data_IF_270042664717
#
_entry.id   IF_270042664717
#
_cell.length_a   1.000
_cell.length_b   1.000
_cell.length_c   1.000
_cell.angle_alpha   90.00
_cell.angle_beta   90.00
_cell.angle_gamma   90.00
#
_symmetry.space_group_name_H-M   'P 1'
#
loop_
_entity.id
_entity.type
_entity.pdbx_description
1 polymer ?
#
# COMPACT_ATOMS: atom_id res chain seq x y z
N UNK A 1 15.04 9.61 -21.95
CA UNK A 1 14.87 7.92 -21.25
C UNK A 1 14.10 7.38 -22.30
N UNK A 2 14.94 6.33 -23.36
CA UNK A 2 14.45 5.38 -24.32
C UNK A 2 12.79 4.49 -23.73
N UNK A 3 11.76 4.66 -23.50
CA UNK A 3 10.86 3.58 -23.54
C UNK A 3 11.34 2.14 -24.07
N UNK A 4 11.65 1.57 -23.70
CA UNK A 4 11.97 -0.40 -24.27
C UNK A 4 10.97 -0.68 -24.66
N UNK A 5 11.15 -1.14 -26.45
CA UNK A 5 10.45 -1.37 -27.24
C UNK A 5 9.64 -2.51 -26.58
N UNK A 6 8.32 -2.66 -26.48
CA UNK A 6 7.37 -3.42 -26.07
C UNK A 6 7.97 -5.48 -26.71
N UNK A 7 8.62 -5.00 -28.16
CA UNK A 7 9.43 -6.25 -28.40
C UNK A 7 10.60 -7.14 -27.50
N UNK A 8 11.31 -6.03 -26.61
CA UNK A 8 12.65 -6.76 -26.00
C UNK A 8 12.41 -7.25 -25.16
N UNK A 9 11.09 -6.95 -24.54
CA UNK A 9 10.50 -7.29 -22.94
C UNK A 9 9.93 -8.84 -23.59
N UNK A 10 9.27 -8.77 -24.24
CA UNK A 10 8.88 -10.09 -24.74
C UNK A 10 9.90 -10.96 -25.68
N UNK A 11 10.92 -10.72 -25.92
CA UNK A 11 11.85 -11.87 -26.47
C UNK A 11 12.87 -12.25 -24.84
N UNK A 12 13.63 -11.30 -23.84
CA UNK A 12 13.86 -11.85 -22.60
C UNK A 12 13.12 -12.76 -22.25
N UNK A 13 11.40 -12.08 -21.97
CA UNK A 13 10.72 -13.44 -21.03
C UNK A 13 10.69 -14.50 -22.21
N UNK A 14 10.97 -14.99 -23.13
CA UNK A 14 10.80 -16.00 -23.97
C UNK A 14 11.59 -16.80 -23.80
N UNK A 15 13.26 -16.13 -23.50
CA UNK A 15 14.52 -16.78 -23.55
C UNK A 15 14.22 -17.12 -21.44
N UNK A 16 13.74 -16.32 -21.17
CA UNK A 16 13.59 -16.70 -19.34
C UNK A 16 12.72 -18.25 -19.62
N UNK A 17 11.77 -18.12 -20.11
CA UNK A 17 10.32 -19.12 -20.46
C UNK A 17 11.64 -20.28 -20.85
N UNK A 18 12.20 -20.67 -22.01
CA UNK A 18 12.93 -21.81 -22.21
C UNK A 18 13.88 -21.85 -20.86
N UNK A 19 14.76 -20.98 -20.60
CA UNK A 19 15.64 -21.83 -19.20
C UNK A 19 14.77 -22.58 -18.09
N UNK A 20 13.64 -22.31 -17.79
CA UNK A 20 12.71 -23.15 -16.74
C UNK A 20 11.67 -24.35 -17.60
N UNK A 21 11.24 -24.04 -18.51
CA UNK A 21 10.24 -24.82 -19.14
C UNK A 21 10.95 -26.20 -19.74
N UNK A 22 12.31 -25.59 -20.17
CA UNK A 22 12.96 -27.24 -20.56
C UNK A 22 13.62 -28.00 -19.54
N UNK A 23 13.04 -28.00 -18.14
CA UNK A 23 13.68 -28.83 -17.54
C UNK A 23 12.31 -29.78 -17.13
N UNK A 24 11.09 -29.34 -16.86
CA UNK A 24 10.37 -30.18 -16.02
C UNK A 24 8.82 -30.42 -17.31
N UNK A 25 8.76 -29.89 -18.55
CA UNK A 25 7.50 -29.81 -19.41
C UNK A 25 6.31 -29.43 -18.50
N UNK A 26 6.25 -29.12 -17.81
CA UNK A 26 4.92 -28.40 -16.95
C UNK A 26 5.17 -28.15 -15.80
N UNK A 27 5.13 -26.83 -15.80
CA UNK A 27 5.06 -25.79 -14.58
C UNK A 27 4.44 -25.91 -13.76
N UNK A 28 4.88 -25.71 -12.23
CA UNK A 28 3.40 -25.68 -10.54
C UNK A 28 3.93 -23.74 -11.02
N UNK A 29 2.90 -23.92 -9.61
CA UNK A 29 2.93 -22.58 -8.39
C UNK A 29 3.55 -22.32 -8.54
N UNK A 30 4.94 -22.95 -8.20
CA UNK A 30 5.67 -22.63 -7.26
C UNK A 30 6.71 -21.97 -8.14
N UNK A 31 6.73 -22.58 -9.31
CA UNK A 31 8.20 -22.24 -10.38
C UNK A 31 7.58 -20.54 -11.19
N UNK A 32 6.45 -20.04 -11.21
CA UNK A 32 5.83 -18.71 -11.47
C UNK A 32 7.39 -17.54 -10.70
N UNK A 33 7.62 -17.61 -9.40
CA UNK A 33 8.51 -16.57 -8.40
C UNK A 33 9.38 -17.02 -9.11
N UNK A 34 10.58 -18.21 -9.53
CA UNK A 34 11.93 -18.03 -10.12
C UNK A 34 11.60 -17.16 -11.55
N UNK A 35 10.66 -17.82 -12.07
CA UNK A 35 10.36 -17.18 -13.37
C UNK A 35 10.23 -15.76 -13.87
N UNK A 36 9.64 -15.25 -13.01
CA UNK A 36 9.25 -13.60 -12.76
C UNK A 36 10.93 -13.03 -12.60
N UNK A 37 11.12 -13.42 -11.42
CA UNK A 37 12.79 -13.01 -11.15
C UNK A 37 13.52 -12.53 -12.31
N UNK A 38 13.43 -13.51 -13.44
CA UNK A 38 14.50 -13.91 -14.39
C UNK A 38 14.40 -12.38 -15.25
N UNK A 39 13.31 -11.42 -14.82
CA UNK A 39 13.23 -10.29 -15.45
C UNK A 39 13.21 -9.54 -14.79
N UNK A 40 13.33 -9.44 -13.65
CA UNK A 40 13.59 -8.41 -12.06
C UNK A 40 12.11 -7.69 -12.02
N UNK A 41 11.27 -8.82 -12.04
CA UNK A 41 9.82 -8.72 -11.55
C UNK A 41 9.62 -9.31 -10.38
N UNK A 42 9.22 -8.94 -9.01
CA UNK A 42 8.93 -9.58 -8.14
C UNK A 42 7.50 -9.57 -7.51
N UNK A 43 6.97 -10.80 -8.08
CA UNK A 43 5.32 -10.39 -7.41
C UNK A 43 5.09 -11.09 -6.35
N UNK A 44 3.97 -10.49 -5.75
CA UNK A 44 3.26 -10.99 -4.78
C UNK A 44 3.19 -12.24 -4.19
N UNK A 45 2.77 -13.24 -3.24
CA UNK A 45 2.04 -14.62 -3.18
C UNK A 45 0.42 -14.74 -3.98
N UNK A 46 -0.08 -13.32 -3.81
CA UNK A 46 -1.38 -13.47 -4.36
C UNK A 46 -1.32 -13.12 -5.77
N UNK A 47 -0.34 -12.07 -5.99
CA UNK A 47 -0.31 -11.84 -7.25
C UNK A 47 0.29 -13.82 -8.45
N UNK A 48 1.25 -14.20 -7.91
CA UNK A 48 1.46 -15.35 -8.24
C UNK A 48 -0.08 -16.32 -8.43
N UNK A 49 -0.62 -16.16 -7.26
CA UNK A 49 -2.11 -17.25 -7.00
C UNK A 49 -3.23 -16.77 -7.86
N UNK A 50 -3.35 -15.31 -8.42
CA UNK A 50 -4.48 -15.09 -9.57
C UNK A 50 -3.89 -14.91 -10.43
N UNK A 51 -2.40 -14.99 -11.03
CA UNK A 51 -2.11 -15.12 -12.50
C UNK A 51 -2.02 -17.16 -12.79
N UNK A 52 -1.68 -17.91 -11.64
CA UNK A 52 -1.81 -19.43 -11.69
C UNK A 52 -3.74 -19.22 -12.02
N UNK A 53 -4.37 -18.90 -11.07
CA UNK A 53 -6.15 -18.91 -10.97
C UNK A 53 -6.12 -18.33 -12.74
N UNK A 54 -6.25 -17.29 -13.30
CA UNK A 54 -6.30 -16.77 -14.26
C UNK A 54 -5.58 -17.77 -15.64
N UNK A 55 -4.50 -18.64 -15.56
CA UNK A 55 -4.44 -19.33 -16.78
C UNK A 55 -4.49 -20.15 -16.52
N UNK A 56 -5.14 -20.94 -16.08
CA UNK A 56 -6.07 -22.33 -15.24
C UNK A 56 -7.67 -22.22 -16.04
N UNK A 57 -8.01 -21.11 -16.29
CA UNK A 57 -10.02 -21.05 -16.48
C UNK A 57 -10.13 -21.82 -17.71
N UNK A 58 -8.83 -21.95 -19.09
CA UNK A 58 -9.24 -22.43 -20.65
C UNK A 58 -8.24 -23.58 -20.58
N UNK A 59 -7.89 -24.14 -20.34
CA UNK A 59 -6.83 -25.35 -20.12
C UNK A 59 -5.75 -25.76 -19.46
N UNK A 60 -5.93 -25.52 -18.27
CA UNK A 60 -5.06 -25.56 -16.81
C UNK A 60 -3.91 -25.79 -17.17
N UNK A 61 -2.94 -25.14 -17.63
CA UNK A 61 -1.97 -24.79 -17.87
C UNK A 61 -1.24 -23.31 -17.93
N UNK A 62 -0.57 -23.51 -16.99
CA UNK A 62 0.49 -21.59 -17.30
C UNK A 62 1.09 -21.71 -18.84
N UNK A 63 1.01 -20.94 -19.36
CA UNK A 63 2.00 -20.79 -20.84
C UNK A 63 2.59 -20.09 -20.38
N UNK A 64 3.25 -19.63 -22.23
CA UNK A 64 4.46 -18.62 -22.17
C UNK A 64 4.11 -17.24 -22.53
N UNK A 65 2.68 -17.27 -23.50
CA UNK A 65 1.83 -16.34 -23.72
C UNK A 65 0.98 -15.62 -22.22
N UNK A 66 0.68 -16.34 -21.37
CA UNK A 66 0.31 -15.85 -20.01
C UNK A 66 1.41 -15.18 -19.44
N UNK A 67 2.62 -15.81 -19.36
CA UNK A 67 3.61 -15.24 -19.13
C UNK A 67 4.25 -13.89 -19.30
N UNK A 68 4.04 -13.93 -20.61
CA UNK A 68 4.65 -12.73 -21.18
C UNK A 68 3.98 -11.41 -21.15
N UNK A 69 2.30 -12.45 -21.35
CA UNK A 69 1.50 -10.90 -20.78
C UNK A 69 1.41 -10.58 -18.80
N UNK A 70 1.94 -11.24 -18.38
CA UNK A 70 1.59 -10.99 -16.90
C UNK A 70 3.21 -9.76 -16.63
N UNK A 71 4.07 -10.40 -17.13
CA UNK A 71 4.96 -9.53 -17.24
C UNK A 71 5.07 -8.69 -17.80
N UNK A 72 4.61 -8.60 -18.93
CA UNK A 72 4.17 -6.68 -19.90
C UNK A 72 3.44 -5.87 -18.96
N UNK A 73 2.31 -6.22 -18.13
CA UNK A 73 1.45 -5.44 -17.52
C UNK A 73 2.33 -5.17 -16.31
N UNK A 74 2.61 -6.05 -15.31
CA UNK A 74 3.51 -5.87 -14.33
C UNK A 74 4.47 -4.83 -14.47
N UNK A 75 5.43 -4.83 -15.39
CA UNK A 75 6.19 -3.93 -16.04
C UNK A 75 5.84 -2.84 -16.17
N UNK A 76 4.51 -2.32 -16.95
CA UNK A 76 4.19 -1.40 -17.95
C UNK A 76 3.85 -0.21 -16.40
N UNK A 77 2.98 -1.20 -15.67
CA UNK A 77 2.31 -0.65 -14.28
C UNK A 77 3.53 -0.29 -13.23
N UNK A 78 3.92 -0.74 -13.06
CA UNK A 78 5.87 -0.65 -12.48
C UNK A 78 6.51 0.88 -12.98
N UNK A 79 6.45 1.15 -14.54
CA UNK A 79 7.61 1.92 -15.11
C UNK A 79 6.42 3.10 -15.35
N UNK A 80 5.33 3.00 -15.27
CA UNK A 80 4.40 4.26 -15.37
C UNK A 80 3.20 4.54 -13.92
N UNK A 81 3.83 3.91 -12.93
CA UNK A 81 2.92 4.23 -11.59
C UNK A 81 2.06 4.80 -11.56
N UNK A 82 0.89 3.72 -12.55
CA UNK A 82 -0.22 4.15 -12.57
C UNK A 82 -1.28 4.30 -11.32
N UNK A 83 -0.93 4.77 -10.22
CA UNK A 83 -2.93 5.22 -9.65
C UNK A 83 -4.01 4.51 -10.84
N UNK A 84 -4.40 3.39 -10.24
CA UNK A 84 -5.38 2.86 -11.13
C UNK A 84 -6.26 3.99 -10.78
N UNK A 85 -7.84 4.35 -11.27
CA UNK A 85 -8.88 5.46 -11.05
C UNK A 85 -8.96 6.31 -10.23
N UNK A 86 -9.45 7.43 -10.80
CA UNK A 86 -10.04 8.58 -9.96
C UNK A 86 -11.46 7.90 -8.95
N UNK A 87 -11.95 8.09 -7.74
CA UNK A 87 -12.95 7.68 -7.40
C UNK A 87 -14.38 8.21 -8.15
N UNK A 88 -15.20 7.27 -8.33
CA UNK A 88 -16.26 8.31 -9.03
C UNK A 88 -17.41 9.20 -8.79
N UNK A 89 -17.01 9.21 -6.87
CA UNK A 89 -17.19 10.39 -5.91
C UNK A 89 -16.91 11.67 -6.69
N UNK A 90 -16.00 12.08 -7.48
CA UNK A 90 -16.06 13.46 -7.86
C UNK A 90 -17.42 14.19 -8.71
N UNK A 91 -17.65 14.98 -8.84
CA UNK A 91 -18.47 15.21 -9.49
C UNK A 91 -17.39 16.22 -10.74
N UNK A 92 -17.92 16.67 -12.15
CA UNK A 92 -16.88 16.95 -12.58
C UNK A 92 -16.54 17.97 -12.52
N UNK A 93 -15.61 18.89 -12.77
CA UNK A 93 -14.99 19.88 -12.37
C UNK A 93 -16.30 21.45 -12.45
N UNK A 94 -16.52 21.43 -10.89
CA UNK A 94 -17.44 22.46 -11.27
C UNK A 94 -16.51 24.53 -10.85
N UNK A 95 -16.13 24.24 -12.39
CA UNK A 95 -15.84 25.76 -12.07
C UNK A 95 -16.13 27.16 -11.26
N UNK A 96 -16.88 26.49 -10.09
CA UNK A 96 -17.54 27.46 -8.86
C UNK A 96 -16.60 27.66 -8.37
N UNK A 97 -15.63 27.04 -7.97
CA UNK A 97 -14.65 27.31 -6.98
C UNK A 97 -13.65 27.79 -7.09
N UNK A 98 -13.59 28.65 -7.94
CA UNK A 98 -12.09 30.05 -8.32
C UNK A 98 -12.78 31.26 -7.62
N UNK A 99 -14.00 31.18 -7.35
CA UNK A 99 -14.56 32.52 -6.84
C UNK A 99 -14.85 32.47 -5.38
N UNK A 100 -14.40 31.47 -4.73
CA UNK A 100 -14.83 31.54 -2.81
C UNK A 100 -13.31 31.64 -2.11
N UNK A 101 -11.91 31.73 -3.01
CA UNK A 101 -10.35 32.05 -2.78
C UNK A 101 -10.49 33.27 -2.19
N UNK A 102 -11.16 34.09 -2.01
CA UNK A 102 -10.92 35.47 -1.26
C UNK A 102 -12.12 35.68 -0.11
N UNK A 103 -11.52 35.13 1.00
CA UNK A 103 -12.43 35.47 2.51
C UNK A 103 -12.43 33.94 3.63
N UNK A 104 -10.79 33.94 3.57
CA UNK A 104 -10.82 32.97 4.94
C UNK A 104 -9.07 33.00 4.94
N UNK A 105 -8.66 33.65 5.62
CA UNK A 105 -7.19 33.69 6.16
C UNK A 105 -7.74 33.07 7.83
N UNK A 106 -8.13 32.03 7.45
CA UNK A 106 -8.06 30.99 8.75
C UNK A 106 -7.51 29.58 8.82
N UNK A 107 -6.23 29.80 9.15
CA UNK A 107 -4.96 28.93 9.18
C UNK A 107 -5.94 27.31 8.93
N UNK A 108 -5.99 26.88 7.70
CA UNK A 108 -5.59 25.52 7.47
C UNK A 108 -4.88 24.88 7.94
N UNK A 109 -4.78 24.51 9.23
CA UNK A 109 -4.30 23.72 9.94
C UNK A 109 -3.84 22.32 8.83
N UNK A 110 -2.85 22.20 7.89
CA UNK A 110 -1.70 21.62 7.64
C UNK A 110 -1.60 20.99 8.14
N UNK A 111 -1.68 19.43 8.63
CA UNK A 111 -0.96 18.67 9.59
C UNK A 111 0.06 17.72 8.87
N UNK A 112 1.42 17.22 9.26
CA UNK A 112 2.17 16.47 8.58
C UNK A 112 2.04 15.04 8.12
N UNK A 113 1.66 14.85 9.52
CA UNK A 113 0.40 13.14 9.44
C UNK A 113 -0.77 12.79 10.15
N UNK A 114 -1.42 12.37 9.50
CA UNK A 114 -2.69 11.69 9.82
C UNK A 114 -2.42 10.82 10.96
N UNK A 115 -3.39 10.50 11.53
CA UNK A 115 -2.78 8.73 12.69
C UNK A 115 -4.13 8.42 11.94
N UNK A 116 -4.50 7.69 11.32
CA UNK A 116 -5.70 6.63 11.31
C UNK A 116 -5.07 5.10 11.67
N UNK A 117 -6.26 4.31 11.92
CA UNK A 117 -6.27 2.84 12.12
C UNK A 117 -7.11 2.52 13.37
N UNK A 118 -6.79 1.71 13.75
CA UNK A 118 -7.72 1.00 15.11
C UNK A 118 -7.78 1.98 16.47
N UNK A 119 -8.55 2.48 16.52
CA UNK A 119 -9.07 3.29 17.67
C UNK A 119 -9.26 2.84 19.15
N UNK A 120 -10.74 2.56 19.65
CA UNK A 120 -10.93 1.87 21.06
C UNK A 120 -10.76 0.43 20.97
N UNK A 121 -9.78 0.11 21.48
CA UNK A 121 -9.56 0.28 22.96
C UNK A 121 -7.90 0.59 23.30
N UNK A 122 -7.10 0.61 21.57
CA UNK A 122 -6.05 0.61 21.69
C UNK A 122 -5.40 2.10 22.11
N UNK A 123 -4.22 2.29 22.74
CA UNK A 123 -3.68 3.40 23.40
C UNK A 123 -2.04 4.17 22.43
N UNK A 124 -2.23 3.62 21.22
CA UNK A 124 -0.57 3.27 20.55
C UNK A 124 -0.86 5.01 19.89
N UNK A 125 -1.53 5.82 19.70
CA UNK A 125 -1.85 7.16 19.79
C UNK A 125 -0.95 7.69 20.76
N UNK A 126 -1.67 7.46 21.81
CA UNK A 126 -1.22 8.28 22.93
C UNK A 126 0.40 7.71 23.83
N UNK A 127 0.21 6.50 23.86
CA UNK A 127 1.51 6.09 24.69
C UNK A 127 2.69 6.46 23.74
N UNK A 128 2.83 6.34 22.35
CA UNK A 128 4.02 5.91 21.44
C UNK A 128 4.01 6.73 20.32
N UNK A 129 3.33 6.84 18.95
CA UNK A 129 3.06 8.21 18.23
C UNK A 129 2.90 9.79 18.62
N UNK A 130 2.41 10.03 19.38
CA UNK A 130 1.98 11.34 19.58
C UNK A 130 3.38 11.73 20.37
N UNK A 131 3.54 11.26 21.37
CA UNK A 131 5.23 11.40 22.03
C UNK A 131 6.18 11.58 21.02
N UNK A 132 7.23 10.69 20.34
CA UNK A 132 7.67 10.54 19.17
C UNK A 132 7.44 11.57 18.09
N UNK A 133 6.40 11.91 17.59
CA UNK A 133 6.60 12.92 16.77
C UNK A 133 6.49 14.41 16.74
N UNK A 134 6.02 14.71 18.44
CA UNK A 134 6.30 15.94 19.05
C UNK A 134 8.10 15.72 19.47
N UNK A 135 8.77 15.01 19.62
CA UNK A 135 10.22 14.70 19.52
C UNK A 135 10.62 15.30 18.17
N UNK A 136 10.27 14.83 17.09
CA UNK A 136 10.78 15.34 15.64
C UNK A 136 10.45 16.60 15.50
N UNK A 137 9.43 17.32 16.33
CA UNK A 137 8.70 18.53 15.38
C UNK A 137 8.05 18.24 14.39
N UNK A 138 7.26 17.53 14.56
CA UNK A 138 6.11 17.03 13.26
C UNK A 138 4.54 16.73 13.52
N UNK A 139 3.91 17.89 13.26
CA UNK A 139 2.72 17.95 13.44
C UNK A 139 2.09 16.45 12.95
N UNK A 140 0.67 16.82 13.77
CA UNK A 140 0.35 15.48 13.57
C UNK A 140 -1.87 15.86 13.97
N UNK A 141 -2.34 15.09 12.84
CA UNK A 141 -3.59 15.18 13.43
C UNK A 141 -4.48 13.73 14.02
N UNK A 142 -4.93 13.96 15.61
CA UNK A 142 -5.49 12.59 15.69
C UNK A 142 -6.77 12.40 15.92
N UNK A 143 -7.79 11.44 15.39
CA UNK A 143 -9.07 11.18 15.28
C UNK A 143 -9.78 10.79 16.26
N UNK A 144 -8.91 10.07 17.08
CA UNK A 144 -9.22 9.40 18.46
C UNK A 144 -9.82 10.44 19.69
N UNK A 145 -11.06 11.28 19.64
CA UNK A 145 -11.37 11.88 20.29
C UNK A 145 -12.42 10.87 21.64
N UNK A 146 -12.18 11.00 22.67
CA UNK A 146 -13.72 11.06 24.15
C UNK A 146 -14.92 10.30 23.58
N UNK A 147 -15.06 12.04 22.99
CA UNK A 147 -16.56 11.78 22.47
C UNK A 147 -17.13 12.57 20.91
N UNK A 148 -17.01 10.98 20.56
CA UNK A 148 -17.60 11.65 19.07
C UNK A 148 -18.86 12.21 18.72
N UNK A 149 -18.73 13.58 17.81
CA UNK A 149 -19.83 13.65 17.69
C UNK A 149 -19.92 14.09 15.74
N UNK A 150 -21.16 14.01 15.05
CA UNK A 150 -21.21 14.11 13.54
C UNK A 150 -20.44 15.50 13.28
N UNK A 151 -20.05 16.28 13.52
CA UNK A 151 -19.07 17.59 13.49
C UNK A 151 -17.83 17.14 13.29
N UNK A 152 -17.16 16.09 13.83
CA UNK A 152 -15.92 16.06 13.36
C UNK A 152 -15.51 15.27 12.28
N UNK A 153 -16.53 14.65 11.35
CA UNK A 153 -16.43 14.07 10.29
C UNK A 153 -15.80 14.84 9.10
N UNK A 154 -16.32 15.99 9.14
CA UNK A 154 -15.66 17.27 8.49
C UNK A 154 -14.42 17.40 8.52
N UNK A 155 -14.18 17.56 9.93
CA UNK A 155 -12.44 18.03 10.60
C UNK A 155 -11.74 16.89 10.09
N UNK A 156 -12.32 15.87 10.21
CA UNK A 156 -11.19 14.70 10.20
C UNK A 156 -10.96 14.41 8.43
N UNK A 157 -11.88 14.68 7.53
CA UNK A 157 -11.73 14.93 6.49
C UNK A 157 -11.13 15.78 5.72
N UNK A 158 -11.17 16.77 6.25
CA UNK A 158 -10.22 18.05 5.94
C UNK A 158 -8.83 17.76 6.53
N UNK A 159 -8.39 17.30 7.74
CA UNK A 159 -7.14 16.55 8.26
C UNK A 159 -7.15 15.52 7.26
N UNK A 160 -7.78 14.69 6.63
CA UNK A 160 -7.13 13.76 6.25
C UNK A 160 -6.76 14.26 4.50
N UNK A 161 -7.12 15.38 3.89
CA UNK A 161 -6.98 15.96 2.64
C UNK A 161 -5.93 16.50 2.89
N UNK A 162 -5.75 17.11 4.16
CA UNK A 162 -4.52 18.19 4.14
C UNK A 162 -3.37 17.68 4.61
N UNK A 163 -3.31 16.32 5.13
CA UNK A 163 -2.01 15.57 5.68
C UNK A 163 -0.87 15.04 5.03
N UNK A 164 -0.07 15.16 4.86
CA UNK A 164 1.37 14.86 3.74
C UNK A 164 1.25 13.35 3.97
N UNK A 165 1.21 13.12 4.93
CA UNK A 165 1.41 11.70 4.99
C UNK A 165 -0.09 10.61 6.00
N UNK A 166 -0.21 9.85 5.66
CA UNK A 166 -1.00 8.57 6.22
C UNK A 166 -0.71 7.69 7.00
N UNK A 167 -0.43 7.88 8.26
CA UNK A 167 -0.20 6.62 9.17
C UNK A 167 -0.66 6.18 9.81
N UNK A 168 -1.40 4.73 9.37
CA UNK A 168 -2.12 4.15 9.43
C UNK A 168 -1.74 2.62 11.00
N UNK A 169 -2.24 2.06 11.52
CA UNK A 169 -2.20 1.45 12.26
C UNK A 169 -3.27 0.28 12.60
N UNK A 170 -2.97 -1.28 11.79
CA UNK A 170 -4.24 -2.04 12.09
C UNK A 170 -4.02 -3.44 13.25
N UNK A 171 -4.55 -3.11 13.89
CA UNK A 171 -4.21 -3.87 15.44
C UNK A 171 -5.33 -5.36 15.46
N UNK A 172 -4.95 -5.97 16.32
CA UNK A 172 -5.21 -6.96 16.74
C UNK A 172 -6.46 -7.42 18.08
N UNK A 173 -6.59 -5.70 18.74
CA UNK A 173 -6.99 -5.22 19.86
C UNK A 173 -8.49 -4.94 19.21
N UNK A 174 -8.72 -4.83 18.00
CA UNK A 174 -9.98 -5.02 17.29
C UNK A 174 -10.28 -5.34 16.36
N UNK A 175 -11.58 -5.30 15.31
CA UNK A 175 -11.94 -6.18 14.18
C UNK A 175 -11.59 -5.11 13.00
N UNK A 176 -10.83 -3.99 13.03
CA UNK A 176 -10.76 -3.25 12.32
C UNK A 176 -11.01 -3.07 10.73
N UNK A 177 -12.44 -3.55 10.30
CA UNK A 177 -12.72 -3.52 9.33
C UNK A 177 -13.02 -2.31 8.70
N UNK A 178 -13.91 -1.72 9.25
CA UNK A 178 -13.84 0.05 8.22
C UNK A 178 -12.05 0.39 8.02
N UNK A 179 -11.67 0.28 9.17
CA UNK A 179 -10.05 1.02 8.45
C UNK A 179 -9.25 -0.11 7.86
N UNK A 180 -9.45 -1.05 7.76
CA UNK A 180 -8.45 -1.93 6.20
C UNK A 180 -9.68 -1.34 5.32
N UNK A 181 -10.55 -0.85 4.84
CA UNK A 181 -11.35 -0.76 3.73
C UNK A 181 -10.60 0.70 3.30
N UNK A 182 -10.75 1.25 4.29
CA UNK A 182 -10.13 2.96 4.38
C UNK A 182 -8.86 2.99 3.89
N UNK A 183 -7.60 2.32 4.49
CA UNK A 183 -6.62 1.69 4.07
C UNK A 183 -6.15 1.28 2.92
N UNK A 184 -6.88 0.63 2.28
CA UNK A 184 -7.00 0.28 1.19
C UNK A 184 -7.54 0.88 -0.39
N UNK A 185 -8.38 2.01 -0.02
CA UNK A 185 -9.11 3.25 -0.56
C UNK A 185 -7.83 3.95 -0.47
N UNK A 186 -6.89 4.70 0.53
CA UNK A 186 -6.05 5.23 0.77
C UNK A 186 -4.39 4.72 -0.36
N UNK A 187 -4.42 3.42 -0.08
CA UNK A 187 -3.23 2.71 -1.07
C UNK A 187 -3.47 2.97 -2.44
N UNK A 188 -4.80 3.01 -2.95
CA UNK A 188 -5.09 2.70 -4.17
C UNK A 188 -4.95 4.33 -4.86
N UNK A 189 -4.58 5.70 -4.11
CA UNK A 189 -4.30 6.53 -4.20
C UNK A 189 -3.07 7.03 -4.54
N UNK A 190 -2.14 8.04 -4.61
CA UNK A 190 -1.08 8.90 -4.91
C UNK A 190 -0.71 9.32 -3.44
N UNK A 191 -1.25 9.09 -2.12
CA UNK A 191 -0.92 9.62 -0.84
C UNK A 191 0.01 9.00 -0.09
N UNK A 192 1.23 9.75 0.63
CA UNK A 192 2.27 8.54 1.19
C UNK A 192 1.60 7.85 2.12
N UNK A 193 1.48 6.48 2.29
CA UNK A 193 1.03 5.58 2.88
C UNK A 193 2.03 4.87 4.26
N UNK A 194 1.94 4.84 5.72
CA UNK A 194 2.67 4.28 6.25
C UNK A 194 1.56 3.37 7.34
N UNK A 195 2.06 2.34 6.55
CA UNK A 195 1.01 1.04 7.22
C UNK A 195 1.85 -0.07 8.36
N UNK A 196 0.92 -0.04 9.50
CA UNK A 196 1.14 -1.07 10.47
C UNK A 196 -0.18 -2.51 10.57
N UNK A 197 0.24 -3.69 9.70
CA UNK A 197 -0.83 -4.44 9.45
C UNK A 197 -0.39 -5.84 10.73
N UNK A 198 -1.19 -5.76 11.92
CA UNK A 198 -0.91 -7.11 12.79
C UNK A 198 -1.68 -8.03 12.42
N UNK A 199 -0.94 -9.48 12.84
CA UNK A 199 -2.11 -10.37 12.21
C UNK A 199 -3.49 -10.77 13.49
N UNK A 200 -4.31 -11.49 12.92
CA UNK A 200 -5.98 -11.08 13.59
C UNK A 200 -5.19 -11.80 14.56
N UNK A 201 -5.74 -11.69 16.27
CA UNK A 201 -5.91 -12.65 16.83
C UNK A 201 -6.54 -13.66 16.51
N UNK A 202 -6.49 -15.12 17.64
CA UNK A 202 -7.02 -16.23 17.31
C UNK A 202 -8.34 -16.63 17.81
N UNK A 203 -9.13 -17.69 17.47
CA UNK A 203 -10.59 -17.96 17.60
C UNK A 203 -10.86 -17.96 19.13
N UNK A 204 -12.09 -17.40 19.95
CA UNK A 204 -11.96 -17.09 20.68
C UNK A 204 -11.33 -15.69 21.76
N UNK A 205 -10.73 -15.03 21.24
CA UNK A 205 -9.84 -13.76 21.84
C UNK A 205 -11.15 -12.85 21.50
N UNK A 206 -10.86 -12.12 22.86
CA UNK A 206 -11.52 -10.90 23.14
C UNK A 206 -11.55 -9.41 22.83
N UNK A 207 -12.31 -8.97 21.71
CA UNK A 207 -12.91 -7.99 21.07
C UNK A 207 -13.97 -7.00 21.64
N UNK A 208 -13.51 -6.00 22.24
CA UNK A 208 -14.68 -5.48 23.40
C UNK A 208 -15.42 -6.45 24.43
N UNK A 209 -15.22 -7.25 25.09
CA UNK A 209 -15.28 -8.48 26.04
C UNK A 209 -16.48 -9.20 24.47
N UNK A 210 -16.58 -9.36 23.69
CA UNK A 210 -17.05 -10.33 22.97
C UNK A 210 -15.90 -11.46 22.21
N UNK A 211 -16.30 -12.54 22.13
CA UNK A 211 -15.50 -13.55 21.68
C UNK A 211 -15.49 -13.73 19.79
N UNK A 212 -14.41 -13.88 19.62
CA UNK A 212 -14.03 -13.66 17.97
C UNK A 212 -14.58 -15.22 17.78
N UNK A 213 -15.97 -15.47 16.45
CA UNK A 213 -16.11 -16.91 16.46
C UNK A 213 -15.21 -17.65 15.26
N UNK A 214 -14.81 -18.54 14.99
CA UNK A 214 -13.70 -19.47 14.15
C UNK A 214 -14.57 -18.55 12.48
N UNK A 215 -15.29 -18.60 12.30
CA UNK A 215 -15.73 -18.04 10.78
C UNK A 215 -15.23 -16.30 10.70
N UNK A 216 -15.62 -15.31 11.96
CA UNK A 216 -15.27 -14.33 11.52
C UNK A 216 -13.82 -14.20 11.79
N UNK A 217 -12.99 -14.89 12.28
CA UNK A 217 -11.70 -14.94 12.26
C UNK A 217 -11.08 -15.36 10.87
N UNK A 218 -11.62 -16.28 10.56
CA UNK A 218 -11.42 -16.27 8.53
C UNK A 218 -11.74 -15.19 8.21
N UNK A 219 -12.90 -14.59 8.44
CA UNK A 219 -13.35 -13.45 7.21
C UNK A 219 -12.21 -12.16 7.87
N UNK A 220 -12.10 -12.37 8.88
CA UNK A 220 -11.24 -11.04 9.59
C UNK A 220 -9.27 -11.31 9.36
N UNK A 221 -9.20 -12.42 9.10
CA UNK A 221 -7.86 -12.76 8.84
C UNK A 221 -7.47 -12.75 7.10
N UNK A 222 -8.84 -13.11 6.58
CA UNK A 222 -8.91 -12.80 4.98
C UNK A 222 -8.97 -11.28 4.53
N UNK A 223 -9.40 -10.44 5.31
CA UNK A 223 -9.69 -9.05 4.89
C UNK A 223 -7.95 -8.47 5.06
N UNK A 224 -7.11 -8.54 5.99
CA UNK A 224 -6.33 -8.70 6.36
C UNK A 224 -5.35 -9.13 5.08
N UNK A 225 -5.45 -10.36 4.80
CA UNK A 225 -4.12 -10.61 3.46
C UNK A 225 -4.92 -10.23 2.64
N UNK A 226 -5.78 -9.70 2.17
CA UNK A 226 -6.50 -8.79 0.72
C UNK A 226 -5.87 -7.30 1.06
N UNK A 227 -6.03 -6.90 2.26
CA UNK A 227 -5.57 -5.48 2.17
C UNK A 227 -3.95 -5.66 1.98
N UNK A 228 -2.97 -6.73 2.85
CA UNK A 228 -1.73 -7.06 2.32
C UNK A 228 -1.66 -7.02 0.69
N UNK A 229 -2.04 -7.64 0.10
CA UNK A 229 -1.95 -7.38 -1.16
C UNK A 229 -2.07 -6.70 -1.65
N UNK A 230 -3.22 -5.48 -1.95
CA UNK A 230 -3.57 -3.89 -2.52
C UNK A 230 -2.30 -3.43 -1.80
N UNK A 231 -1.88 -3.48 -0.91
CA UNK A 231 -0.78 -2.95 -0.84
C UNK A 231 0.87 -3.17 -1.40
N UNK A 232 0.69 -4.23 -1.23
CA UNK A 232 1.91 -4.96 -1.68
C UNK A 232 1.97 -4.87 -3.29
N UNK A 233 1.02 -4.73 -3.95
CA UNK A 233 0.69 -4.35 -5.62
C UNK A 233 1.44 -3.03 -5.90
N UNK A 234 1.41 -1.98 -4.83
CA UNK A 234 1.57 -0.72 -4.73
C UNK A 234 2.77 -0.25 -4.52
N UNK A 235 3.43 -1.30 -3.87
CA UNK A 235 4.62 -1.16 -3.50
C UNK A 235 5.03 -0.81 -1.97
N UNK A 236 3.62 -0.55 -1.26
CA UNK A 236 3.71 -0.11 -0.07
C UNK A 236 4.05 -1.13 1.30
N UNK A 237 5.17 -0.37 1.92
CA UNK A 237 5.99 -1.37 2.73
C UNK A 237 5.15 -1.46 3.87
N UNK A 238 4.95 -2.51 4.44
CA UNK A 238 4.07 -2.86 5.68
C UNK A 238 4.96 -3.33 6.53
N UNK A 239 4.79 -2.29 8.02
CA UNK A 239 5.64 -2.57 9.02
C UNK A 239 5.41 -3.47 10.37
N UNK A 240 5.65 -4.20 11.09
CA UNK A 240 5.65 -4.64 11.81
C UNK A 240 5.46 -3.92 13.11
N UNK A 241 6.41 -2.95 13.47
CA UNK A 241 6.54 -1.88 14.75
C UNK A 241 5.95 -0.40 14.45
N UNK A 242 5.59 0.03 15.39
CA UNK A 242 4.97 1.51 15.53
C UNK A 242 6.59 2.50 15.53
N UNK A 243 7.26 2.08 15.88
CA UNK A 243 8.60 2.64 16.39
C UNK A 243 9.17 3.02 14.85
N UNK A 244 9.62 2.06 14.25
CA UNK A 244 10.19 1.76 12.84
C UNK A 244 9.95 2.56 12.02
N UNK A 245 8.05 2.40 11.68
CA UNK A 245 7.44 3.54 11.05
C UNK A 245 7.70 4.82 11.12
N UNK A 246 7.27 5.29 12.43
CA UNK A 246 7.31 6.59 12.84
C UNK A 246 8.88 7.15 12.54
N UNK A 247 10.21 5.98 12.14
CA UNK A 247 11.61 6.63 11.94
C UNK A 247 11.22 6.78 10.55
N UNK A 248 10.44 5.91 9.67
CA UNK A 248 10.47 5.91 7.95
C UNK A 248 9.74 7.09 7.81
N UNK A 249 8.51 7.61 8.64
CA UNK A 249 7.66 8.67 8.77
C UNK A 249 8.22 10.29 8.44
N UNK A 250 9.69 10.40 9.78
CA UNK A 250 10.62 11.28 9.71
C UNK A 250 11.13 11.73 8.76
N UNK A 251 12.17 10.41 8.04
CA UNK A 251 12.68 10.54 6.94
C UNK A 251 11.87 10.94 5.66
N UNK A 252 10.36 10.19 5.52
CA UNK A 252 9.96 10.78 4.62
C UNK A 252 9.77 12.14 4.36
N UNK A 253 9.23 12.84 5.84
CA UNK A 253 9.00 14.07 5.87
C UNK A 253 10.36 14.74 5.18
N UNK A 254 10.65 14.74 6.12
CA UNK A 254 12.40 15.40 6.29
C UNK A 254 13.07 15.07 4.39
N UNK A 255 13.30 14.46 3.64
CA UNK A 255 13.98 13.88 2.56
C UNK A 255 12.67 13.96 1.30
N UNK A 256 11.21 14.54 1.35
CA UNK A 256 10.35 14.53 0.67
C UNK A 256 10.52 12.84 -0.07
N UNK A 257 10.81 12.06 0.37
CA UNK A 257 10.22 10.66 -0.30
C UNK A 257 8.88 10.03 -0.60
N UNK A 258 8.70 8.96 -1.42
CA UNK A 258 7.62 8.48 -1.12
C UNK A 258 8.34 7.25 0.36
N UNK A 259 7.20 6.79 0.72
CA UNK A 259 7.29 5.12 1.68
C UNK A 259 7.91 4.23 0.99
N UNK A 260 7.71 3.86 -0.29
CA UNK A 260 8.08 2.53 -1.42
C UNK A 260 9.51 2.95 -1.46
N UNK A 261 10.21 4.20 -1.65
CA UNK A 261 11.72 4.70 -1.78
C UNK A 261 12.58 4.68 -0.67
N UNK A 262 12.19 4.06 0.76
CA UNK A 262 12.73 4.05 2.25
C UNK A 262 12.73 2.59 2.16
N UNK A 263 14.29 2.23 2.49
CA UNK A 263 14.52 1.13 2.78
C UNK A 263 14.54 0.90 4.22
N UNK A 264 14.17 -0.42 4.49
CA UNK A 264 13.69 -1.29 5.65
C UNK A 264 15.61 -1.15 6.80
N UNK A 265 15.63 -0.88 7.93
CA UNK A 265 16.75 -1.37 8.16
C UNK A 265 17.18 -2.57 8.05
N UNK A 266 18.16 -2.74 7.54
CA UNK A 266 18.55 -4.48 7.91
C UNK A 266 18.27 -5.71 6.33
N UNK A 267 17.54 -4.69 5.82
CA UNK A 267 17.44 -5.74 4.60
C UNK A 267 18.28 -5.33 3.72
N UNK A 268 19.25 -6.46 3.58
CA UNK A 268 20.57 -6.45 1.93
C UNK A 268 19.20 -6.20 0.69
N UNK A 269 19.87 -5.63 0.06
CA UNK A 269 18.84 -4.74 -1.17
C UNK A 269 18.31 -5.99 -1.94
N UNK A 270 17.08 -6.16 -2.51
CA UNK A 270 16.80 -6.52 -3.76
C UNK A 270 17.59 -5.48 -4.64
N UNK A 271 18.44 -5.45 -5.41
CA UNK A 271 19.29 -4.44 -6.31
C UNK A 271 19.00 -3.07 -6.54
N UNK A 272 19.76 -2.17 -6.73
CA UNK A 272 19.65 -0.64 -6.72
C UNK A 272 18.30 -0.76 -7.84
N UNK A 273 16.76 -0.15 -7.50
CA UNK A 273 16.12 0.18 -8.79
C UNK A 273 16.79 1.43 -9.68
N UNK A 274 17.09 1.27 -10.66
CA UNK A 274 17.48 2.74 -11.43
C UNK A 274 17.60 3.62 -11.27
N UNK A 275 18.06 4.53 -10.59
CA UNK A 275 17.46 5.98 -10.33
C UNK A 275 17.57 6.96 -11.54
N UNK A 276 15.83 7.56 -11.43
CA UNK A 276 15.57 8.44 -12.87
C UNK A 276 17.12 9.03 -12.89
N UNK A 277 17.01 9.21 -14.32
CA UNK A 277 18.37 9.81 -15.14
C UNK A 277 17.93 11.77 -14.53
N UNK A 278 19.67 11.74 -13.64
CA UNK A 278 19.54 13.33 -13.62
C UNK A 278 19.49 14.45 -14.87
N UNK A 279 18.51 15.19 -14.67
CA UNK A 279 18.27 16.37 -15.26
C UNK A 279 19.74 16.75 -15.64
N UNK A 280 20.48 16.32 -16.80
CA UNK A 280 21.37 16.88 -17.55
C UNK A 280 21.04 18.23 -18.48
N UNK A 281 20.91 19.19 -17.53
CA UNK A 281 21.18 20.92 -18.43
C UNK A 281 22.17 20.44 -19.21
N UNK A 282 21.57 20.88 -21.13
CA UNK A 282 21.84 21.40 -21.88
C UNK A 282 20.94 21.39 -22.64
#
# INVERSE_FOLDING_TARGET
MTATPVGLLSSKAIEAWSKLSGKAGTLTQQDIFPLFHTLDIYPSESQVHEMWQCSHTHNNIFTVGSFCFFASEMKYAHERRLSRTQPLSKPARDSRKLHMKRRSESVESSYDVFLGGSCNPTTWRKDVAIPKLKAYGISYYNPQVTQWIPELIELENQAKENAKVMFFVIDSQTRSVACMIETAHIAGTQRKLILILNEQSPPGSLVLGEPISEKEYVDLKQGRDYLRDIVQMQGIPVFQGIQEALEVTNKVLKEELRPQDVRPPGEKAPWPCPMPPSATST
#
